data_IF_305585368229
#
_entry.id   IF_305585368229
#
_cell.length_a   1.000
_cell.length_b   1.000
_cell.length_c   1.000
_cell.angle_alpha   90.00
_cell.angle_beta   90.00
_cell.angle_gamma   90.00
#
_symmetry.space_group_name_H-M   'P 1'
#
loop_
_entity.id
_entity.type
_entity.pdbx_description
1 polymer ?
#
# COMPACT_ATOMS: atom_id res chain seq x y z
N UNK A 1 19.29 -34.34 21.52
CA UNK A 1 18.44 -34.15 20.11
C UNK A 1 17.27 -34.93 19.79
N UNK A 2 16.47 -34.01 18.78
CA UNK A 2 15.40 -34.88 18.77
C UNK A 2 13.86 -34.58 19.49
N UNK A 3 13.44 -33.22 19.97
CA UNK A 3 11.82 -32.96 19.60
C UNK A 3 11.73 -31.91 18.94
N UNK A 4 11.70 -31.61 18.00
CA UNK A 4 11.42 -30.56 16.80
C UNK A 4 10.48 -31.38 15.51
N UNK A 5 10.00 -32.22 15.57
CA UNK A 5 9.59 -33.10 14.20
C UNK A 5 7.88 -32.87 14.71
N UNK A 6 7.42 -33.47 16.24
CA UNK A 6 6.07 -33.20 16.61
C UNK A 6 5.44 -32.31 16.55
N UNK A 7 6.21 -30.93 16.38
CA UNK A 7 5.55 -29.84 16.58
C UNK A 7 5.09 -29.30 15.53
N UNK A 8 5.66 -30.00 14.15
CA UNK A 8 5.33 -29.62 12.32
C UNK A 8 4.17 -30.32 12.38
N UNK A 9 4.09 -31.49 12.96
CA UNK A 9 3.59 -31.94 12.32
C UNK A 9 1.56 -32.13 12.69
N UNK A 10 1.67 -31.71 13.97
CA UNK A 10 0.74 -31.14 14.51
C UNK A 10 0.15 -29.84 14.25
N UNK A 11 1.19 -28.83 13.34
CA UNK A 11 0.39 -27.83 12.88
C UNK A 11 -0.03 -28.10 11.40
N UNK A 12 0.39 -28.76 10.53
CA UNK A 12 0.13 -29.78 9.44
C UNK A 12 -1.39 -29.98 9.85
N UNK A 13 -1.51 -30.73 10.85
CA UNK A 13 -2.97 -32.03 11.67
C UNK A 13 -4.08 -30.83 11.35
N UNK A 14 -3.89 -29.90 12.44
CA UNK A 14 -4.56 -28.23 12.73
C UNK A 14 -4.95 -27.57 11.50
N UNK A 15 -3.76 -27.65 10.58
CA UNK A 15 -4.12 -26.48 9.27
C UNK A 15 -5.64 -27.54 8.09
N UNK A 16 -5.25 -28.59 7.96
CA UNK A 16 -6.21 -29.75 7.24
C UNK A 16 -7.61 -30.07 8.22
N UNK A 17 -7.80 -29.83 9.98
CA UNK A 17 -9.06 -30.15 10.31
C UNK A 17 -9.41 -28.46 10.19
N UNK A 18 -8.84 -27.47 10.11
CA UNK A 18 -9.67 -25.96 10.20
C UNK A 18 -10.18 -25.96 8.58
N UNK A 19 -9.52 -26.50 7.56
CA UNK A 19 -9.92 -26.23 6.34
C UNK A 19 -11.08 -27.53 5.90
N UNK A 20 -10.96 -28.52 6.71
CA UNK A 20 -12.10 -29.62 6.68
C UNK A 20 -13.08 -29.24 7.41
N UNK A 21 -13.03 -28.06 8.28
CA UNK A 21 -14.21 -28.12 9.49
C UNK A 21 -14.89 -26.65 8.28
N UNK A 22 -14.23 -25.62 7.95
CA UNK A 22 -14.30 -24.27 7.33
C UNK A 22 -15.64 -24.67 5.89
N UNK A 23 -14.83 -25.79 5.35
CA UNK A 23 -15.55 -26.60 3.95
C UNK A 23 -16.67 -26.93 4.29
N UNK A 24 -16.65 -27.62 5.16
CA UNK A 24 -17.86 -28.76 6.05
C UNK A 24 -18.85 -27.31 5.89
N UNK A 25 -18.46 -26.25 7.16
CA UNK A 25 -19.29 -24.80 7.47
C UNK A 25 -19.81 -24.35 5.92
N UNK A 26 -19.19 -24.23 5.24
CA UNK A 26 -19.52 -23.61 3.75
C UNK A 26 -20.62 -24.33 2.84
N UNK A 27 -20.29 -25.60 3.12
CA UNK A 27 -20.87 -26.32 2.25
C UNK A 27 -22.56 -26.69 2.90
N UNK A 28 -22.65 -26.66 4.19
CA UNK A 28 -23.78 -27.13 5.19
C UNK A 28 -24.26 -25.61 5.24
N UNK A 29 -23.70 -24.74 4.99
CA UNK A 29 -24.40 -23.19 5.41
C UNK A 29 -25.24 -22.71 3.73
N UNK A 30 -24.80 -23.75 2.73
CA UNK A 30 -25.45 -23.60 1.75
C UNK A 30 -26.60 -24.36 1.89
N UNK A 31 -27.59 -24.13 2.11
CA UNK A 31 -28.88 -25.49 2.34
C UNK A 31 -29.53 -24.34 1.04
N UNK A 32 -29.23 -25.39 -0.16
CA UNK A 32 -29.66 -25.51 -1.61
C UNK A 32 -30.40 -26.97 -0.77
N UNK A 33 -30.19 -27.68 -0.22
CA UNK A 33 -30.35 -29.11 0.07
C UNK A 33 -31.96 -29.15 0.59
N UNK A 34 -32.59 -28.49 -0.08
CA UNK A 34 -34.43 -28.49 0.55
C UNK A 34 -34.89 -28.65 -0.08
N UNK A 35 -34.37 -28.87 -1.78
CA UNK A 35 -36.05 -28.51 -2.44
C UNK A 35 -35.75 -29.59 -3.65
N UNK A 36 -35.17 -30.79 -3.52
CA UNK A 36 -34.44 -31.92 -4.43
C UNK A 36 -34.87 -33.13 -3.48
N UNK A 37 -36.12 -33.28 -2.12
CA UNK A 37 -36.40 -34.52 -1.80
C UNK A 37 -38.11 -34.72 -1.52
N UNK A 38 -38.59 -33.69 -2.20
CA UNK A 38 -40.31 -33.41 -2.37
C UNK A 38 -40.77 -33.84 -3.38
N UNK A 39 -39.77 -34.40 -4.32
CA UNK A 39 -40.64 -34.78 -5.74
C UNK A 39 -40.05 -36.15 -5.93
N UNK A 40 -40.04 -36.99 -4.86
CA UNK A 40 -40.03 -38.50 -5.57
C UNK A 40 -41.16 -38.92 -5.35
N UNK A 41 -41.66 -38.89 -6.78
CA UNK A 41 -42.91 -39.49 -7.50
C UNK A 41 -42.23 -39.85 -8.65
N UNK A 42 -41.86 -40.99 -9.46
CA UNK A 42 -41.85 -41.72 -10.65
C UNK A 42 -40.82 -40.58 -11.26
N UNK A 43 -39.31 -41.38 -11.29
CA UNK A 43 -38.05 -41.85 -12.46
C UNK A 43 -37.73 -43.12 -12.56
N UNK A 44 -38.14 -43.63 -13.16
CA UNK A 44 -37.35 -45.07 -13.33
C UNK A 44 -35.57 -44.71 -13.36
N UNK A 45 -34.84 -44.71 -12.64
CA UNK A 45 -33.22 -44.31 -13.09
C UNK A 45 -33.06 -45.54 -13.39
N UNK A 46 -33.11 -46.43 -14.27
CA UNK A 46 -31.82 -47.58 -14.60
C UNK A 46 -30.74 -47.63 -14.29
N UNK A 47 -29.93 -47.58 -13.54
CA UNK A 47 -28.97 -47.24 -12.53
C UNK A 47 -27.66 -48.42 -13.35
N UNK A 48 -27.90 -47.99 -15.00
CA UNK A 48 -26.82 -48.07 -15.67
C UNK A 48 -25.23 -48.07 -14.43
N UNK A 49 -24.48 -49.57 -14.02
CA UNK A 49 -23.10 -49.45 -13.42
C UNK A 49 -22.39 -48.53 -14.40
N UNK A 50 -21.48 -47.93 -13.50
CA UNK A 50 -20.49 -47.42 -14.31
C UNK A 50 -19.62 -48.39 -14.52
N UNK A 51 -19.50 -48.86 -16.12
CA UNK A 51 -18.61 -49.69 -16.59
C UNK A 51 -17.60 -48.74 -16.71
N UNK A 52 -16.67 -48.73 -16.35
CA UNK A 52 -15.27 -48.33 -16.14
C UNK A 52 -14.14 -48.08 -17.50
N UNK A 53 -15.15 -48.86 -18.39
CA UNK A 53 -14.09 -49.19 -19.18
C UNK A 53 -15.07 -48.21 -20.79
N UNK A 54 -15.17 -46.18 -20.54
CA UNK A 54 -15.85 -46.02 -21.72
C UNK A 54 -15.38 -44.48 -21.88
N UNK A 55 -14.22 -43.97 -21.42
CA UNK A 55 -14.20 -42.93 -21.24
C UNK A 55 -12.31 -42.61 -21.65
N UNK A 56 -11.92 -43.07 -22.92
CA UNK A 56 -10.58 -42.46 -23.48
C UNK A 56 -10.69 -40.71 -23.60
N UNK A 57 -12.25 -40.49 -23.37
CA UNK A 57 -12.65 -38.86 -23.62
C UNK A 57 -12.42 -38.35 -22.06
N UNK A 58 -12.32 -38.94 -21.37
CA UNK A 58 -12.50 -38.36 -19.54
C UNK A 58 -10.84 -38.01 -18.87
N UNK A 59 -10.25 -38.72 -19.49
CA UNK A 59 -8.53 -38.91 -19.18
C UNK A 59 -7.94 -37.77 -20.87
N UNK A 60 -8.27 -37.83 -21.58
CA UNK A 60 -7.78 -36.69 -22.87
C UNK A 60 -8.66 -35.51 -22.24
N UNK A 61 -9.78 -35.58 -21.15
CA UNK A 61 -9.93 -33.58 -21.13
C UNK A 61 -9.17 -33.37 -19.88
N UNK A 62 -8.91 -34.23 -19.00
CA UNK A 62 -7.88 -33.83 -18.27
C UNK A 62 -6.47 -33.61 -18.61
N UNK A 63 -5.70 -33.92 -19.65
CA UNK A 63 -4.73 -34.72 -20.29
C UNK A 63 -4.47 -32.73 -20.94
N UNK A 64 -5.33 -32.83 -21.07
CA UNK A 64 -5.49 -31.52 -22.45
C UNK A 64 -4.91 -30.14 -21.56
N UNK A 65 -5.83 -29.27 -20.59
CA UNK A 65 -5.25 -28.84 -19.53
C UNK A 65 -3.91 -29.24 -18.95
N UNK A 66 -3.88 -30.31 -18.03
CA UNK A 66 -2.52 -30.98 -17.71
C UNK A 66 -1.04 -30.35 -18.95
N UNK A 67 -1.78 -30.50 -20.06
CA UNK A 67 -0.64 -30.28 -20.84
C UNK A 67 -0.14 -29.07 -21.08
N UNK A 68 -1.12 -27.97 -21.00
CA UNK A 68 -1.31 -27.02 -20.98
C UNK A 68 -1.32 -25.86 -19.92
N UNK A 69 -1.09 -26.29 -18.99
CA UNK A 69 -1.17 -25.82 -17.85
C UNK A 69 0.29 -25.12 -16.96
N UNK A 70 1.53 -25.86 -17.79
CA UNK A 70 2.94 -25.86 -17.54
C UNK A 70 3.04 -24.78 -18.64
N UNK A 71 2.76 -24.45 -19.62
CA UNK A 71 2.84 -23.52 -20.28
C UNK A 71 2.04 -22.07 -20.47
N UNK A 72 0.99 -22.51 -19.65
CA UNK A 72 0.76 -21.09 -19.45
C UNK A 72 1.17 -20.50 -17.98
N UNK A 73 1.71 -21.55 -17.14
CA UNK A 73 2.76 -21.07 -15.69
C UNK A 73 3.77 -20.24 -16.51
N UNK A 74 4.42 -20.71 -17.29
CA UNK A 74 5.49 -20.27 -18.04
C UNK A 74 5.45 -18.83 -18.80
N UNK A 75 4.54 -18.68 -19.15
CA UNK A 75 3.69 -17.17 -19.84
C UNK A 75 3.80 -16.07 -18.39
N UNK A 76 3.34 -16.66 -17.54
CA UNK A 76 2.92 -15.92 -16.39
C UNK A 76 3.86 -16.72 -15.33
N UNK A 77 4.75 -16.36 -15.31
CA UNK A 77 5.73 -16.57 -14.55
C UNK A 77 6.20 -15.56 -13.24
N UNK A 78 6.18 -16.19 -12.41
CA UNK A 78 5.94 -15.10 -11.10
C UNK A 78 6.78 -13.83 -10.93
N UNK A 79 7.57 -13.65 -12.29
CA UNK A 79 8.47 -12.51 -12.22
C UNK A 79 7.54 -11.45 -13.22
N UNK A 80 6.64 -12.10 -14.20
CA UNK A 80 6.56 -10.94 -15.29
C UNK A 80 5.21 -9.65 -15.20
N UNK A 81 4.16 -10.70 -14.02
CA UNK A 81 2.85 -9.56 -13.86
C UNK A 81 3.18 -8.95 -12.66
N UNK A 82 3.90 -9.68 -11.51
CA UNK A 82 3.91 -8.96 -10.02
C UNK A 82 5.39 -8.12 -10.22
N UNK A 83 5.95 -7.70 -11.27
CA UNK A 83 6.98 -6.77 -11.44
C UNK A 83 7.13 -5.50 -11.38
N UNK A 84 5.92 -5.09 -11.59
CA UNK A 84 5.37 -3.74 -11.14
C UNK A 84 4.83 -3.27 -9.37
N UNK A 85 4.12 -4.32 -9.16
CA UNK A 85 3.84 -4.42 -7.60
C UNK A 85 5.05 -4.74 -6.47
N UNK A 86 5.87 -5.50 -6.90
CA UNK A 86 7.00 -5.63 -6.25
C UNK A 86 8.07 -4.09 -6.30
N UNK A 87 8.40 -3.55 -7.24
CA UNK A 87 8.73 -2.55 -7.47
C UNK A 87 7.97 -1.49 -6.94
N UNK A 88 6.79 -0.83 -6.86
CA UNK A 88 6.12 -0.42 -5.50
C UNK A 88 5.93 -0.79 -4.17
N UNK A 89 5.99 -1.93 -3.58
CA UNK A 89 6.20 -2.42 -2.27
C UNK A 89 7.71 -1.98 -1.66
N UNK A 90 8.49 -2.51 -2.82
CA UNK A 90 9.90 -2.07 -2.14
C UNK A 90 10.31 -0.71 -2.25
N UNK A 91 9.68 0.18 -2.95
CA UNK A 91 9.97 1.86 -2.34
C UNK A 91 8.86 2.06 -1.62
N UNK A 92 7.74 1.51 -1.14
CA UNK A 92 7.12 1.72 0.23
C UNK A 92 7.98 1.26 1.33
N UNK A 93 8.77 0.16 1.56
CA UNK A 93 9.75 -0.52 2.46
C UNK A 93 10.92 0.44 2.63
N UNK A 94 11.18 1.02 1.16
CA UNK A 94 12.50 1.97 1.21
C UNK A 94 12.16 3.35 1.71
N UNK A 95 11.11 3.83 1.61
CA UNK A 95 10.53 5.18 2.54
C UNK A 95 10.70 4.52 4.02
N UNK A 96 10.14 3.90 4.91
CA UNK A 96 10.00 3.77 6.25
C UNK A 96 11.06 3.53 6.91
N UNK A 97 12.35 4.00 6.50
CA UNK A 97 13.83 4.17 6.99
C UNK A 97 13.68 5.89 7.53
N UNK A 98 13.02 6.41 6.12
CA UNK A 98 12.99 8.10 6.06
C UNK A 98 12.14 8.42 6.83
N UNK A 99 10.74 7.73 6.78
CA UNK A 99 9.58 8.04 7.73
C UNK A 99 10.31 8.43 8.64
N UNK A 100 11.14 7.05 9.45
CA UNK A 100 11.16 7.09 10.75
C UNK A 100 12.48 8.37 11.16
N UNK A 101 13.18 8.49 10.46
CA UNK A 101 14.32 9.37 10.48
C UNK A 101 13.01 10.94 10.79
N UNK A 102 12.74 11.66 10.00
CA UNK A 102 11.70 12.79 9.93
C UNK A 102 11.22 12.16 10.96
N UNK A 103 10.41 11.18 11.45
CA UNK A 103 9.44 11.87 13.00
C UNK A 103 9.96 11.63 13.87
N UNK A 104 11.48 11.44 13.63
CA UNK A 104 12.37 11.49 15.34
C UNK A 104 12.69 13.03 14.98
N UNK A 105 13.10 13.77 13.93
CA UNK A 105 13.33 15.16 13.64
C UNK A 105 12.59 15.95 14.32
N UNK A 106 11.23 15.34 13.39
CA UNK A 106 9.51 16.40 14.25
C UNK A 106 9.59 16.05 15.35
N UNK A 107 9.63 15.36 15.95
CA UNK A 107 9.68 15.11 17.47
C UNK A 107 10.34 15.92 18.81
N UNK A 108 11.71 15.71 18.16
CA UNK A 108 12.60 16.45 18.39
C UNK A 108 12.42 18.16 18.46
N UNK A 109 12.41 18.51 16.96
CA UNK A 109 11.64 19.96 16.99
C UNK A 109 10.74 20.63 17.71
N UNK A 110 9.77 19.56 17.57
CA UNK A 110 8.38 20.10 17.92
C UNK A 110 8.52 20.28 19.68
N UNK A 111 9.38 19.25 20.20
CA UNK A 111 9.52 19.89 21.47
C UNK A 111 10.73 20.76 22.33
N UNK A 112 11.78 20.97 21.30
CA UNK A 112 12.60 22.36 21.32
C UNK A 112 11.23 23.52 21.21
N UNK A 113 10.58 23.45 20.42
CA UNK A 113 9.90 25.14 19.85
C UNK A 113 8.86 25.04 20.81
N UNK A 114 8.22 23.56 21.45
CA UNK A 114 7.48 24.16 22.86
C UNK A 114 7.91 24.67 23.95
N UNK A 115 9.30 24.52 23.99
CA UNK A 115 10.34 24.68 25.28
C UNK A 115 10.87 26.53 25.36
N UNK A 116 11.05 26.57 24.16
CA UNK A 116 11.61 28.13 23.62
C UNK A 116 9.85 28.78 23.90
N UNK A 117 8.83 28.31 22.90
CA UNK A 117 8.12 29.12 23.19
C UNK A 117 6.68 29.45 24.72
N UNK A 118 7.27 28.56 25.62
CA UNK A 118 6.82 28.82 26.57
C UNK A 118 7.99 29.54 27.52
N UNK A 119 8.95 29.50 27.04
CA UNK A 119 9.67 30.33 27.54
C UNK A 119 9.80 32.25 27.31
N UNK A 120 10.15 31.70 25.78
CA UNK A 120 9.58 33.50 25.38
C UNK A 120 7.96 34.13 25.73
N UNK A 121 7.27 33.37 26.18
CA UNK A 121 5.38 33.64 26.55
C UNK A 121 5.81 33.82 28.12
N UNK A 122 6.58 33.58 28.71
CA UNK A 122 7.09 33.51 30.08
C UNK A 122 7.62 35.14 30.68
N UNK A 123 8.51 35.25 30.02
CA UNK A 123 9.59 36.20 29.92
C UNK A 123 8.43 37.25 28.86
N UNK A 124 8.02 37.27 28.77
CA UNK A 124 7.32 38.40 28.25
C UNK A 124 6.40 38.76 28.61
N UNK A 125 5.63 38.04 29.18
CA UNK A 125 4.69 38.29 30.73
C UNK A 125 5.02 38.78 31.58
N UNK A 126 6.23 38.34 31.95
CA UNK A 126 7.10 38.67 33.25
C UNK A 126 7.54 40.18 33.10
N UNK A 127 8.13 40.37 31.85
CA UNK A 127 8.07 42.31 31.67
C UNK A 127 6.99 43.04 31.58
N UNK A 128 5.97 42.88 31.57
CA UNK A 128 4.46 43.36 31.90
C UNK A 128 4.09 43.36 30.01
N UNK A 129 4.48 42.62 29.45
CA UNK A 129 4.20 43.86 27.87
C UNK A 129 2.86 43.23 27.83
N UNK A 130 1.66 42.61 28.57
CA UNK A 130 0.38 42.43 28.58
C UNK A 130 -0.25 43.82 29.27
N UNK A 131 0.78 44.36 29.99
CA UNK A 131 0.17 45.78 30.38
C UNK A 131 0.29 46.98 29.10
N UNK A 132 1.25 46.95 28.52
CA UNK A 132 1.40 47.97 27.21
C UNK A 132 0.28 47.83 26.56
N UNK A 133 0.47 46.25 25.94
CA UNK A 133 -1.10 46.22 24.92
C UNK A 133 -2.19 46.26 25.66
N UNK A 134 -2.87 45.92 26.48
CA UNK A 134 -4.20 46.80 27.38
C UNK A 134 -4.07 48.33 27.40
N UNK A 135 -3.06 49.37 26.95
CA UNK A 135 -2.80 51.05 27.08
C UNK A 135 -2.94 51.08 25.46
N UNK A 136 -2.48 50.44 24.88
CA UNK A 136 -2.47 50.76 23.00
C UNK A 136 -3.85 50.20 22.48
N UNK A 137 -4.57 49.30 22.99
CA UNK A 137 -6.18 49.21 22.81
C UNK A 137 -6.21 47.69 21.90
N UNK A 138 -4.48 47.04 21.71
CA UNK A 138 -4.56 45.88 21.07
C UNK A 138 -5.08 44.53 21.27
N UNK A 139 -5.77 44.60 23.28
CA UNK A 139 -6.68 43.57 23.73
C UNK A 139 -7.47 43.72 23.11
N UNK A 140 -8.21 44.22 22.86
CA UNK A 140 -9.61 44.55 22.03
C UNK A 140 -9.69 43.57 20.82
N UNK A 141 -8.43 43.77 20.06
CA UNK A 141 -7.95 43.04 18.63
C UNK A 141 -7.85 41.49 19.12
N UNK A 142 -7.34 40.85 19.93
CA UNK A 142 -6.70 40.44 20.37
C UNK A 142 -7.99 39.27 21.21
N UNK A 143 -8.61 39.65 21.71
CA UNK A 143 -9.32 39.29 23.11
C UNK A 143 -8.92 38.76 24.24
N UNK A 144 -9.28 38.00 24.83
CA UNK A 144 -8.74 37.17 26.28
C UNK A 144 -7.40 36.77 25.75
N UNK A 145 -6.84 36.95 24.93
CA UNK A 145 -5.27 36.08 24.61
C UNK A 145 -4.38 36.96 25.37
N UNK A 146 -3.55 36.85 26.16
CA UNK A 146 -2.57 37.36 26.11
C UNK A 146 -1.06 37.65 25.31
N UNK A 147 -1.00 39.08 24.65
CA UNK A 147 0.09 39.17 23.98
C UNK A 147 0.87 38.44 24.00
N UNK A 148 2.00 38.28 25.23
CA UNK A 148 2.83 37.13 25.39
C UNK A 148 3.00 35.67 24.73
N UNK A 149 1.28 35.72 24.80
CA UNK A 149 0.81 34.14 24.03
C UNK A 149 1.16 34.34 22.56
N UNK A 150 0.54 35.16 22.21
CA UNK A 150 0.71 35.63 20.47
C UNK A 150 2.58 35.39 20.38
N UNK A 151 2.94 36.51 20.56
CA UNK A 151 4.75 36.60 20.14
C UNK A 151 5.19 34.47 20.60
N UNK A 152 4.87 34.70 21.69
CA UNK A 152 5.05 33.19 21.96
C UNK A 152 4.72 31.91 20.75
N UNK A 153 4.00 32.11 20.06
CA UNK A 153 3.18 31.44 18.70
C UNK A 153 4.06 31.84 17.58
N UNK A 154 4.29 32.96 17.34
CA UNK A 154 4.82 33.80 16.17
C UNK A 154 6.38 32.99 16.27
N UNK A 155 7.28 32.79 17.36
CA UNK A 155 8.48 32.61 17.76
C UNK A 155 8.10 30.71 17.40
N UNK A 156 7.02 30.03 18.12
CA UNK A 156 6.87 28.33 17.67
C UNK A 156 7.11 28.77 16.16
N UNK A 157 6.11 28.99 15.56
CA UNK A 157 5.85 29.45 13.84
C UNK A 157 7.12 29.57 13.26
N UNK A 158 8.22 30.54 13.81
CA UNK A 158 9.82 30.30 13.26
C UNK A 158 10.54 29.41 13.54
N UNK A 159 10.42 28.74 14.39
CA UNK A 159 11.42 27.62 14.76
C UNK A 159 10.33 26.42 14.16
N UNK A 160 9.09 26.17 14.21
CA UNK A 160 8.83 24.64 13.48
C UNK A 160 8.76 24.55 11.82
N UNK A 161 9.00 26.00 11.01
CA UNK A 161 9.23 26.37 9.48
C UNK A 161 10.81 25.59 9.34
N UNK A 162 11.79 25.50 9.79
CA UNK A 162 12.69 25.30 9.78
C UNK A 162 12.90 23.62 10.13
N UNK A 163 12.39 23.03 10.98
CA UNK A 163 12.06 21.83 11.73
C UNK A 163 11.23 20.97 10.60
N UNK A 164 9.93 21.56 10.20
CA UNK A 164 9.43 20.81 9.04
C UNK A 164 9.89 20.52 7.92
N UNK A 165 10.79 21.37 6.90
CA UNK A 165 11.66 21.56 6.14
C UNK A 165 12.57 20.73 6.35
N UNK A 166 13.46 20.69 7.87
CA UNK A 166 14.33 19.09 7.82
C UNK A 166 13.72 18.35 7.89
N UNK A 167 12.26 17.95 8.42
CA UNK A 167 11.67 16.83 8.21
C UNK A 167 11.51 16.11 7.31
N UNK A 168 10.33 17.06 6.42
CA UNK A 168 10.11 16.81 4.44
C UNK A 168 11.82 16.46 3.82
N UNK A 169 12.98 16.97 3.81
CA UNK A 169 14.25 16.21 3.63
C UNK A 169 14.43 15.32 3.97
N UNK A 170 14.62 15.25 4.83
CA UNK A 170 14.55 13.56 5.91
C UNK A 170 13.97 12.57 5.07
N UNK A 171 12.42 13.13 4.81
CA UNK A 171 11.46 12.07 4.18
C UNK A 171 11.79 11.68 2.66
N UNK A 172 12.90 12.80 2.36
CA UNK A 172 13.49 12.57 1.10
C UNK A 172 11.91 12.70 0.30
N UNK A 173 12.14 14.10 0.12
CA UNK A 173 11.09 14.07 -1.14
C UNK A 173 11.38 13.42 -2.97
N UNK A 174 12.74 13.10 -2.81
CA UNK A 174 13.32 11.98 -4.03
C UNK A 174 12.61 10.62 -3.74
N UNK A 175 12.06 10.02 -2.71
CA UNK A 175 11.42 8.88 -2.99
C UNK A 175 9.94 9.12 -3.79
N UNK A 176 9.82 10.47 -3.85
CA UNK A 176 8.27 10.75 -4.24
C UNK A 176 9.07 11.03 -5.30
N UNK A 177 9.45 12.20 -5.63
CA UNK A 177 9.94 12.51 -6.97
C UNK A 177 10.48 11.99 -8.46
N UNK A 178 11.22 10.83 -8.02
CA UNK A 178 12.40 9.75 -8.35
C UNK A 178 10.85 9.32 -9.75
N UNK A 179 9.87 8.54 -9.19
CA UNK A 179 9.46 7.65 -9.63
C UNK A 179 8.69 8.85 -11.16
N UNK A 180 8.18 10.20 -10.32
CA UNK A 180 7.76 11.29 -11.27
C UNK A 180 8.44 11.60 -12.15
N UNK A 181 9.94 11.94 -11.68
CA UNK A 181 10.80 12.62 -12.74
C UNK A 181 11.07 11.30 -14.14
N UNK A 182 11.24 9.82 -13.73
CA UNK A 182 10.90 8.98 -14.74
C UNK A 182 9.75 8.68 -15.93
N UNK A 183 8.64 8.90 -14.98
CA UNK A 183 7.34 9.09 -15.80
C UNK A 183 7.50 10.38 -16.88
N UNK A 184 8.46 11.26 -16.22
CA UNK A 184 8.64 12.29 -17.70
C UNK A 184 9.59 12.15 -18.32
N UNK A 185 10.16 11.49 -18.13
CA UNK A 185 11.60 11.21 -19.06
C UNK A 185 11.32 10.02 -20.50
N UNK A 186 10.08 8.77 -20.33
CA UNK A 186 9.37 8.49 -20.88
C UNK A 186 9.35 8.78 -22.18
N UNK A 187 7.92 10.18 -21.78
CA UNK A 187 7.61 10.78 -23.21
C UNK A 187 8.80 11.84 -23.83
N UNK A 188 9.46 12.47 -23.07
CA UNK A 188 10.51 13.06 -23.60
C UNK A 188 11.34 12.99 -24.15
N UNK A 189 11.88 11.17 -24.14
CA UNK A 189 12.67 10.59 -24.89
C UNK A 189 12.09 10.23 -25.84
N UNK A 190 10.87 10.19 -26.16
CA UNK A 190 10.90 9.66 -27.05
C UNK A 190 10.05 10.66 -28.25
N UNK A 191 10.33 12.09 -28.08
CA UNK A 191 9.78 12.91 -29.63
C UNK A 191 11.07 12.88 -30.32
N UNK A 192 12.45 12.88 -29.81
CA UNK A 192 13.54 12.75 -31.07
C UNK A 192 13.33 11.43 -32.06
N UNK A 193 13.09 10.48 -31.80
CA UNK A 193 12.78 9.50 -32.86
C UNK A 193 11.38 9.53 -33.90
N UNK A 194 10.23 10.07 -33.40
CA UNK A 194 9.31 10.34 -34.04
C UNK A 194 10.19 11.28 -35.44
N UNK A 195 10.98 12.41 -35.06
CA UNK A 195 11.17 13.10 -36.24
C UNK A 195 12.72 12.87 -36.87
N UNK A 196 13.08 11.98 -36.17
CA UNK A 196 14.25 10.88 -36.60
C UNK A 196 13.86 9.92 -37.78
N UNK A 197 12.39 9.32 -37.71
CA UNK A 197 11.49 8.21 -38.16
C UNK A 197 11.15 9.27 -39.64
N UNK A 198 10.72 10.20 -39.85
CA UNK A 198 9.70 10.94 -40.22
C UNK A 198 10.99 11.79 -41.55
N UNK A 199 12.66 11.95 -41.19
CA UNK A 199 13.42 12.02 -41.90
C UNK A 199 14.06 10.65 -43.17
N UNK A 200 13.63 9.55 -42.79
CA UNK A 200 13.84 8.39 -43.59
C UNK A 200 13.03 8.36 -44.66
N UNK A 201 11.98 8.56 -45.24
CA UNK A 201 11.00 8.34 -45.85
C UNK A 201 11.00 8.61 -47.46
N UNK A 202 12.17 9.58 -47.83
CA UNK A 202 12.51 10.17 -49.33
C UNK A 202 13.07 8.87 -49.66
N UNK A 203 13.57 7.86 -49.40
CA UNK A 203 14.19 7.06 -50.26
C UNK A 203 13.53 6.03 -51.26
N UNK A 204 11.90 5.65 -50.34
CA UNK A 204 11.29 4.69 -51.21
C UNK A 204 10.14 5.12 -51.99
N UNK A 205 9.87 6.48 -52.43
CA UNK A 205 9.27 7.06 -53.31
C UNK A 205 10.17 7.01 -54.56
N UNK A 206 11.28 6.48 -55.34
CA UNK A 206 11.92 6.81 -56.16
C UNK A 206 12.93 5.41 -56.88
N UNK A 207 12.16 4.78 -56.37
CA UNK A 207 12.07 3.32 -57.85
C UNK A 207 10.32 2.72 -57.77
#
# INVERSE_FOLDING_TARGET
MTDRGAARDNLVLVSADIVKSLLANLLTGMEIGRRLRSGAADVDVTVSEPTLARTPAETAYWLIPLLFLPAIHGAFGPAGMLSPVEGMVSSLVGFLPNLLAAAVMLAVGWFAARIVQRVASGLLSAVGVDRLSERVGLASALGETPFAKVIGTVICALILVPVILGALNALALEAVTAPASRMLDAPIGSVPHLFAGAQAEPALRAG
#
